data_IF_828472058823
#
_entry.id   IF_828472058823
#
_cell.length_a   1.000
_cell.length_b   1.000
_cell.length_c   1.000
_cell.angle_alpha   90.00
_cell.angle_beta   90.00
_cell.angle_gamma   90.00
#
_symmetry.space_group_name_H-M   'P 1'
#
loop_
_entity.id
_entity.type
_entity.pdbx_description
1 polymer ?
#
# COMPACT_ATOMS: atom_id res chain seq x y z
N UNK A 1 29.93 10.71 56.01
CA UNK A 1 29.35 11.50 54.62
C UNK A 1 29.82 10.78 53.63
N UNK A 2 31.10 9.73 53.65
CA UNK A 2 31.36 9.15 52.34
C UNK A 2 30.25 7.91 51.27
N UNK A 3 30.17 7.07 52.81
CA UNK A 3 28.88 5.95 52.49
C UNK A 3 27.68 6.98 52.24
N UNK A 4 26.50 7.65 52.50
CA UNK A 4 25.87 8.07 51.91
C UNK A 4 25.57 8.71 50.55
N UNK A 5 26.74 8.84 50.22
CA UNK A 5 26.98 9.65 48.82
C UNK A 5 27.46 8.45 47.52
N UNK A 6 27.79 7.51 48.06
CA UNK A 6 27.80 6.45 47.22
C UNK A 6 26.59 5.73 46.92
N UNK A 7 25.99 5.68 48.05
CA UNK A 7 24.76 4.96 48.07
C UNK A 7 23.94 5.43 47.18
N UNK A 8 23.92 7.33 46.89
CA UNK A 8 23.08 7.93 46.15
C UNK A 8 23.25 8.02 44.62
N UNK A 9 24.61 8.22 44.68
CA UNK A 9 25.42 7.87 43.15
C UNK A 9 24.72 6.10 42.63
N UNK A 10 24.88 5.50 43.33
CA UNK A 10 24.29 3.88 42.50
C UNK A 10 23.13 3.74 42.36
N UNK A 11 21.98 4.53 43.39
CA UNK A 11 20.32 4.89 43.38
C UNK A 11 20.93 5.84 42.16
N UNK A 12 20.97 6.77 41.65
CA UNK A 12 20.80 7.67 40.64
C UNK A 12 21.71 7.06 38.84
N UNK A 13 22.26 6.12 39.44
CA UNK A 13 22.97 5.45 37.95
C UNK A 13 21.97 3.66 37.38
N UNK A 14 21.66 3.39 39.07
CA UNK A 14 20.86 2.47 38.54
C UNK A 14 19.48 3.54 37.79
N UNK A 15 18.85 4.58 38.51
CA UNK A 15 17.45 4.66 37.81
C UNK A 15 18.02 5.71 36.51
N UNK A 16 19.04 6.31 36.00
CA UNK A 16 19.77 6.64 34.56
C UNK A 16 19.57 5.42 34.07
N UNK A 17 19.98 4.24 34.09
CA UNK A 17 19.94 2.78 33.42
C UNK A 17 18.66 2.54 33.15
N UNK A 18 17.70 2.79 34.04
CA UNK A 18 16.50 1.74 34.22
C UNK A 18 15.48 2.95 32.76
N UNK A 19 15.60 4.19 33.25
CA UNK A 19 15.27 5.48 32.27
C UNK A 19 15.59 5.19 31.00
N UNK A 20 16.90 4.77 30.38
CA UNK A 20 16.96 4.43 28.92
C UNK A 20 16.59 3.79 28.55
N UNK A 21 16.12 2.45 28.58
CA UNK A 21 15.67 1.13 28.64
C UNK A 21 14.36 1.07 27.81
N UNK A 22 13.43 1.95 27.88
CA UNK A 22 11.71 2.25 27.61
C UNK A 22 11.91 2.65 26.19
N UNK A 23 12.77 2.12 25.04
CA UNK A 23 12.69 2.31 23.45
C UNK A 23 11.77 1.20 23.57
N UNK A 24 10.25 1.58 23.03
CA UNK A 24 9.10 0.94 22.64
C UNK A 24 9.65 -0.09 21.49
N UNK A 25 9.26 -0.90 20.66
CA UNK A 25 9.91 -1.89 19.42
C UNK A 25 9.44 -1.28 18.44
N UNK A 26 10.34 -1.33 17.36
CA UNK A 26 9.92 -0.30 16.22
C UNK A 26 8.46 -0.95 15.63
N UNK A 27 7.93 0.03 15.11
CA UNK A 27 6.61 -0.56 14.45
C UNK A 27 6.65 -0.89 13.28
N UNK A 28 6.05 -2.05 12.31
CA UNK A 28 6.46 -2.73 11.17
C UNK A 28 5.29 -2.64 10.54
N UNK A 29 4.52 -1.81 9.53
CA UNK A 29 3.23 -2.33 8.31
C UNK A 29 3.26 -3.94 8.50
N UNK A 30 1.42 -4.23 8.26
CA UNK A 30 1.31 -5.30 8.42
C UNK A 30 1.95 -6.04 6.79
N UNK A 31 2.18 -5.80 5.76
CA UNK A 31 2.63 -6.31 4.84
C UNK A 31 4.38 -6.20 5.05
N UNK A 32 4.89 -5.31 5.87
CA UNK A 32 7.06 -5.65 6.19
C UNK A 32 6.61 -6.91 7.02
N UNK A 33 5.66 -7.18 8.01
CA UNK A 33 6.10 -8.08 8.88
C UNK A 33 6.16 -9.50 7.90
N UNK A 34 5.45 -9.76 7.06
CA UNK A 34 5.14 -11.19 5.97
C UNK A 34 6.83 -10.96 5.30
N UNK A 35 7.39 -9.89 4.75
CA UNK A 35 8.72 -10.07 4.40
C UNK A 35 9.91 -9.86 5.50
N UNK A 36 9.94 -9.69 6.77
CA UNK A 36 10.88 -9.74 7.44
C UNK A 36 10.63 -11.81 8.35
N UNK A 37 9.59 -11.99 8.89
CA UNK A 37 8.96 -13.73 8.58
C UNK A 37 9.64 -14.07 7.60
N UNK A 38 9.73 -13.51 6.10
CA UNK A 38 10.20 -14.42 5.62
C UNK A 38 10.99 -13.67 4.86
N UNK A 39 12.44 -13.96 4.70
CA UNK A 39 13.48 -13.02 4.22
C UNK A 39 13.63 -13.45 3.01
N UNK A 40 13.57 -12.45 1.80
CA UNK A 40 13.82 -12.93 0.50
C UNK A 40 15.25 -12.87 0.17
N UNK A 41 15.54 -13.72 -0.72
CA UNK A 41 16.74 -13.26 -1.15
C UNK A 41 16.95 -12.75 -2.32
N UNK A 42 17.51 -11.22 -2.02
CA UNK A 42 17.55 -10.31 -3.47
C UNK A 42 18.73 -10.98 -4.03
N UNK A 43 17.93 -10.88 -5.26
CA UNK A 43 19.15 -11.46 -6.71
C UNK A 43 19.34 -10.61 -7.05
N UNK A 44 20.70 -10.07 -7.04
CA UNK A 44 21.71 -9.11 -7.45
C UNK A 44 21.50 -9.62 -8.96
N UNK A 45 21.18 -8.28 -9.57
CA UNK A 45 20.03 -8.33 -11.31
C UNK A 45 21.52 -7.85 -11.85
N UNK A 46 22.60 -8.03 -12.72
CA UNK A 46 23.58 -7.98 -13.50
C UNK A 46 23.36 -6.81 -14.76
N UNK A 47 22.46 -6.04 -14.28
CA UNK A 47 21.43 -5.21 -15.72
C UNK A 47 22.48 -4.00 -15.82
N UNK A 48 22.71 -3.77 -17.34
CA UNK A 48 23.29 -2.64 -17.64
C UNK A 48 22.76 -1.44 -17.42
N UNK A 49 23.26 -0.50 -17.42
CA UNK A 49 22.41 0.90 -17.14
C UNK A 49 21.70 1.27 -18.51
N UNK A 50 22.09 1.07 -19.28
CA UNK A 50 21.27 1.19 -20.49
C UNK A 50 19.73 0.92 -20.26
N UNK A 51 19.47 -0.22 -20.16
CA UNK A 51 18.53 -1.31 -20.08
C UNK A 51 17.84 -0.47 -18.64
N UNK A 52 18.35 -0.50 -17.60
CA UNK A 52 17.52 0.32 -16.82
C UNK A 52 16.92 1.89 -17.12
N UNK A 53 18.03 2.74 -17.85
CA UNK A 53 17.27 3.83 -18.57
C UNK A 53 15.95 3.68 -19.69
N UNK A 54 15.98 2.53 -20.44
CA UNK A 54 15.13 2.33 -21.03
C UNK A 54 13.92 1.74 -20.86
N UNK A 55 14.02 1.18 -19.54
CA UNK A 55 12.55 0.45 -18.73
C UNK A 55 12.03 1.99 -18.01
N UNK A 56 12.76 2.52 -17.51
CA UNK A 56 12.54 3.88 -16.97
C UNK A 56 11.51 5.04 -17.77
N UNK A 57 12.15 5.04 -19.59
CA UNK A 57 11.47 5.51 -20.42
C UNK A 57 10.09 5.21 -20.73
N UNK A 58 10.00 3.64 -20.54
CA UNK A 58 8.91 2.83 -20.93
C UNK A 58 7.80 3.44 -19.93
N UNK A 59 8.02 3.41 -18.27
CA UNK A 59 7.32 3.35 -17.20
C UNK A 59 6.89 4.68 -17.44
N UNK A 60 8.34 5.95 -17.46
CA UNK A 60 7.24 7.56 -17.29
C UNK A 60 6.33 7.57 -18.32
N UNK A 61 6.32 6.62 -19.88
CA UNK A 61 5.83 7.35 -21.07
C UNK A 61 4.07 6.46 -20.18
N UNK A 62 4.41 5.41 -20.14
CA UNK A 62 2.56 4.60 -19.51
C UNK A 62 2.35 5.48 -18.34
N UNK A 63 2.86 6.26 -17.28
CA UNK A 63 3.00 7.11 -16.25
C UNK A 63 2.26 7.80 -16.31
N UNK A 64 2.87 8.94 -17.52
CA UNK A 64 2.34 10.12 -18.48
C UNK A 64 0.83 9.70 -19.05
N UNK A 65 0.60 8.88 -20.11
CA UNK A 65 -0.71 8.39 -20.27
C UNK A 65 -1.73 8.43 -19.67
N UNK A 66 -2.06 7.81 -18.73
CA UNK A 66 -2.32 7.05 -17.30
C UNK A 66 -2.73 8.63 -16.87
N UNK A 67 -1.99 9.41 -16.86
CA UNK A 67 -1.74 10.70 -16.34
C UNK A 67 -2.72 11.90 -17.11
N UNK A 68 -2.86 11.96 -18.40
CA UNK A 68 -3.53 12.68 -19.39
C UNK A 68 -4.99 12.24 -19.30
N UNK A 69 -5.09 10.66 -19.71
CA UNK A 69 -6.74 10.33 -19.29
C UNK A 69 -6.82 10.52 -17.85
N UNK A 70 -6.45 10.36 -16.50
CA UNK A 70 -7.13 10.55 -15.51
C UNK A 70 -7.74 12.39 -15.23
N UNK A 71 -6.63 12.83 -15.55
CA UNK A 71 -6.91 14.69 -15.65
C UNK A 71 -8.25 14.69 -16.72
N UNK A 72 -8.25 13.82 -18.29
CA UNK A 72 -9.54 13.88 -19.00
C UNK A 72 -10.92 13.44 -17.98
N UNK A 73 -11.21 12.84 -17.49
CA UNK A 73 -11.71 12.29 -16.75
C UNK A 73 -12.97 12.69 -15.93
N UNK A 74 -11.56 13.20 -15.13
CA UNK A 74 -12.10 14.35 -13.74
C UNK A 74 -12.40 15.09 -14.50
N UNK A 75 -12.39 16.04 -15.34
CA UNK A 75 -12.82 16.93 -16.54
C UNK A 75 -13.83 17.27 -17.13
N UNK A 76 -14.29 15.70 -17.03
CA UNK A 76 -15.38 15.50 -18.07
C UNK A 76 -15.68 14.01 -17.51
N UNK A 77 -16.31 14.46 -16.31
CA UNK A 77 -17.13 13.01 -15.77
C UNK A 77 -18.33 12.64 -16.44
N UNK A 78 -18.11 11.60 -16.41
CA UNK A 78 -19.51 10.26 -17.35
C UNK A 78 -20.91 10.44 -16.52
N UNK A 79 -21.68 11.40 -16.89
CA UNK A 79 -23.36 11.33 -16.37
C UNK A 79 -24.45 10.71 -17.21
N UNK A 80 -24.38 9.76 -16.05
CA UNK A 80 -25.58 8.35 -16.87
C UNK A 80 -26.63 9.50 -17.07
N UNK A 81 -27.26 9.96 -18.20
CA UNK A 81 -28.04 10.53 -18.71
C UNK A 81 -28.69 9.08 -18.79
N UNK A 82 -30.09 8.82 -18.25
CA UNK A 82 -30.87 7.94 -19.17
C UNK A 82 -31.61 8.48 -20.18
N UNK A 83 -30.97 7.84 -21.58
CA UNK A 83 -31.53 7.92 -22.48
C UNK A 83 -31.84 6.95 -22.83
N UNK A 84 -33.17 6.67 -23.61
CA UNK A 84 -33.94 5.26 -24.48
C UNK A 84 -32.67 5.04 -24.99
N UNK A 85 -32.81 3.10 -24.88
CA UNK A 85 -31.72 2.07 -26.42
C UNK A 85 -31.87 2.74 -28.02
N UNK A 86 -32.91 3.54 -28.40
CA UNK A 86 -33.40 4.18 -29.27
C UNK A 86 -32.60 5.09 -29.87
N UNK A 87 -31.95 5.83 -29.13
CA UNK A 87 -31.26 7.13 -29.22
C UNK A 87 -30.18 7.46 -29.61
N UNK A 88 -30.14 8.38 -30.49
CA UNK A 88 -28.87 8.20 -31.25
C UNK A 88 -28.09 8.72 -30.40
N UNK A 89 -28.10 9.76 -29.21
CA UNK A 89 -26.95 10.12 -28.35
C UNK A 89 -26.51 8.98 -27.44
N UNK A 90 -28.05 8.08 -27.05
CA UNK A 90 -27.60 6.55 -26.46
C UNK A 90 -25.82 5.43 -26.90
N UNK A 91 -25.76 5.86 -28.39
CA UNK A 91 -24.80 5.10 -29.20
C UNK A 91 -23.50 5.69 -29.30
N UNK A 92 -23.56 6.88 -29.23
CA UNK A 92 -21.79 7.98 -28.62
C UNK A 92 -21.10 6.80 -27.60
N UNK A 93 -20.99 5.22 -27.59
CA UNK A 93 -20.01 5.05 -27.10
C UNK A 93 -18.68 5.71 -26.28
N UNK A 94 -17.78 6.52 -27.63
CA UNK A 94 -16.23 7.37 -26.95
C UNK A 94 -16.71 8.78 -27.38
N UNK A 95 -16.07 9.65 -27.05
CA UNK A 95 -15.90 10.89 -26.86
C UNK A 95 -14.75 11.22 -27.83
N UNK A 96 -15.87 12.12 -28.81
CA UNK A 96 -14.32 12.42 -30.06
C UNK A 96 -12.74 12.60 -29.75
N UNK A 97 -13.00 13.70 -28.46
CA UNK A 97 -11.65 13.63 -28.10
C UNK A 97 -11.35 13.27 -26.80
N UNK A 98 -11.39 12.07 -26.20
CA UNK A 98 -11.30 10.75 -25.49
C UNK A 98 -9.70 10.91 -25.27
N UNK A 99 -8.92 10.96 -24.51
CA UNK A 99 -7.20 10.37 -24.51
C UNK A 99 -7.82 8.66 -24.33
N UNK A 100 -6.70 8.33 -25.23
CA UNK A 100 -7.01 6.72 -25.17
C UNK A 100 -6.22 5.93 -23.67
N UNK A 101 -7.40 4.93 -23.52
CA UNK A 101 -6.88 4.45 -21.62
C UNK A 101 -5.96 3.79 -21.23
N UNK A 102 -4.93 4.23 -21.12
CA UNK A 102 -3.37 3.33 -20.75
C UNK A 102 -3.81 2.14 -21.18
N UNK A 103 -2.64 1.40 -21.57
CA UNK A 103 -3.20 -0.11 -21.73
C UNK A 103 -1.16 -0.75 -20.76
N UNK A 104 -1.71 -1.71 -20.26
CA UNK A 104 -0.23 -2.20 -19.13
C UNK A 104 0.03 -3.47 -20.03
N UNK A 105 0.85 -2.97 -21.01
CA UNK A 105 1.67 -3.92 -21.50
C UNK A 105 2.62 -5.36 -20.95
N UNK A 106 2.77 -6.44 -21.33
CA UNK A 106 3.80 -6.82 -20.89
C UNK A 106 5.28 -6.25 -20.72
N UNK A 107 5.36 -5.42 -22.03
CA UNK A 107 6.86 -4.84 -22.02
C UNK A 107 6.87 -3.55 -20.62
N UNK A 108 5.53 -2.86 -20.46
CA UNK A 108 5.82 -2.13 -19.23
C UNK A 108 5.81 -2.80 -18.04
N UNK A 109 4.92 -3.93 -17.99
CA UNK A 109 5.02 -4.83 -16.60
C UNK A 109 6.53 -5.51 -16.40
N UNK A 110 7.32 -5.81 -17.35
CA UNK A 110 8.63 -6.41 -17.27
C UNK A 110 9.61 -5.20 -16.90
N UNK A 111 9.57 -4.08 -17.44
CA UNK A 111 10.16 -3.05 -17.19
C UNK A 111 9.74 -2.42 -15.97
N UNK A 112 8.43 -2.35 -15.40
CA UNK A 112 8.36 -1.69 -13.67
C UNK A 112 8.74 -2.92 -12.80
N UNK A 113 8.70 -4.43 -13.49
CA UNK A 113 9.30 -5.17 -12.51
C UNK A 113 10.88 -5.25 -12.02
N UNK A 114 11.51 -4.93 -13.53
CA UNK A 114 13.14 -4.38 -13.46
C UNK A 114 13.24 -3.45 -12.63
N UNK A 115 12.34 -2.55 -12.81
CA UNK A 115 13.10 -1.19 -12.02
C UNK A 115 13.01 -1.04 -10.10
N UNK A 116 11.60 -1.65 -10.25
CA UNK A 116 11.24 -2.48 -8.36
C UNK A 116 12.46 -3.51 -8.22
N UNK A 117 12.98 -4.20 -8.67
CA UNK A 117 14.01 -5.75 -7.89
C UNK A 117 15.56 -4.49 -8.21
N UNK A 118 15.83 -3.61 -8.67
CA UNK A 118 17.26 -3.07 -9.19
C UNK A 118 16.58 -1.75 -7.98
N UNK A 119 15.64 -0.93 -7.66
CA UNK A 119 15.65 0.13 -6.52
C UNK A 119 15.48 -0.83 -5.08
N UNK A 120 14.61 -1.99 -4.99
CA UNK A 120 14.80 -2.73 -3.90
C UNK A 120 16.06 -3.50 -3.65
N UNK A 121 16.97 -3.73 -4.22
CA UNK A 121 18.39 -3.96 -4.18
C UNK A 121 19.17 -3.22 -3.63
N UNK A 122 18.64 -1.99 -4.23
CA UNK A 122 19.55 -0.85 -3.77
C UNK A 122 19.15 -0.03 -2.32
N UNK A 123 17.79 0.17 -1.62
CA UNK A 123 17.23 -0.22 -0.37
C UNK A 123 17.70 -1.25 0.46
N UNK A 124 18.08 -2.23 -0.45
CA UNK A 124 18.29 -3.46 0.80
C UNK A 124 19.94 -3.37 1.13
N UNK A 125 20.97 -2.68 0.02
CA UNK A 125 22.04 -2.63 0.20
C UNK A 125 22.45 -1.36 1.50
N UNK A 126 21.28 -0.20 1.19
CA UNK A 126 21.22 0.91 1.91
C UNK A 126 20.82 0.32 3.05
N UNK A 127 20.10 -0.34 3.60
CA UNK A 127 19.61 -0.84 5.00
C UNK A 127 17.94 -0.27 5.12
N UNK A 128 18.03 0.45 4.19
CA UNK A 128 16.10 1.18 4.08
C UNK A 128 15.20 0.54 3.26
N UNK A 129 14.82 -0.80 3.32
CA UNK A 129 14.19 -1.49 2.58
C UNK A 129 12.92 -1.62 3.70
N UNK A 130 13.43 -1.85 4.68
CA UNK A 130 12.15 -1.94 5.46
C UNK A 130 12.10 -0.51 6.67
N UNK A 131 10.98 0.67 6.62
CA UNK A 131 10.68 1.23 7.32
C UNK A 131 10.10 1.30 7.95
N UNK A 132 10.98 1.69 9.54
CA UNK A 132 10.29 1.77 10.21
C UNK A 132 9.64 3.11 10.86
N UNK A 133 8.22 3.00 11.27
CA UNK A 133 7.00 3.93 11.64
C UNK A 133 7.68 4.28 13.12
N UNK A 134 7.40 5.50 13.02
CA UNK A 134 6.66 5.76 15.13
C UNK A 134 5.41 5.65 14.87
N UNK A 135 4.95 5.16 15.59
CA UNK A 135 3.71 5.07 16.06
C UNK A 135 3.27 5.73 17.01
N UNK A 136 1.73 7.01 16.83
CA UNK A 136 1.64 7.53 17.78
C UNK A 136 1.24 6.91 19.39
N UNK A 137 2.01 7.78 20.06
CA UNK A 137 1.71 6.76 21.42
C UNK A 137 0.23 6.97 21.70
N UNK A 138 -0.43 7.65 21.39
CA UNK A 138 -2.10 7.63 21.86
C UNK A 138 -2.77 6.72 20.98
N UNK A 139 -2.65 6.04 19.71
CA UNK A 139 -3.19 4.92 19.36
C UNK A 139 -2.36 3.88 19.56
N UNK A 140 -3.58 2.76 19.99
CA UNK A 140 -3.59 1.88 20.71
C UNK A 140 -2.70 1.02 19.63
N UNK A 141 -1.23 0.10 20.30
CA UNK A 141 -0.70 -0.42 18.86
C UNK A 141 -1.06 -1.59 17.77
N UNK A 142 -0.70 -1.46 16.49
CA UNK A 142 -1.14 -2.30 15.56
C UNK A 142 -1.17 -4.21 15.85
N UNK A 143 0.31 -3.88 16.85
CA UNK A 143 0.82 -5.26 17.01
C UNK A 143 -0.51 -6.09 18.40
N UNK A 144 -1.08 -5.15 19.03
CA UNK A 144 -1.84 -5.40 19.95
C UNK A 144 -3.58 -6.01 20.04
N UNK A 145 -3.52 -5.94 18.27
CA UNK A 145 -5.08 -5.99 17.83
C UNK A 145 -4.80 -7.07 16.33
N UNK A 146 -4.29 -7.56 16.35
CA UNK A 146 -4.20 -8.47 15.44
C UNK A 146 -5.13 -9.35 15.57
N UNK A 147 -6.64 -9.66 15.03
CA UNK A 147 -7.63 -10.49 15.52
C UNK A 147 -7.01 -11.65 15.06
N UNK A 148 -6.68 -12.40 16.47
CA UNK A 148 -6.25 -13.60 16.63
C UNK A 148 -7.46 -14.84 15.37
N UNK A 149 -8.69 -13.95 15.83
CA UNK A 149 -10.05 -14.50 15.30
C UNK A 149 -10.17 -13.40 14.24
N UNK A 150 -9.98 -13.31 13.15
CA UNK A 150 -10.63 -13.53 11.68
C UNK A 150 -10.81 -14.42 11.43
N UNK A 151 -11.98 -15.28 12.01
CA UNK A 151 -12.98 -16.08 11.41
C UNK A 151 -13.36 -15.58 9.96
N UNK A 152 -13.18 -16.22 8.63
CA UNK A 152 -13.71 -16.52 7.45
C UNK A 152 -14.91 -16.09 7.81
N UNK A 153 -15.25 -15.25 7.11
CA UNK A 153 -16.94 -14.86 6.86
C UNK A 153 -17.78 -16.18 6.91
N UNK A 154 -18.27 -16.66 8.15
CA UNK A 154 -19.14 -17.74 8.09
C UNK A 154 -19.94 -17.31 7.25
N UNK A 155 -20.07 -18.84 6.43
CA UNK A 155 -20.65 -18.79 5.39
C UNK A 155 -22.73 -19.15 5.80
N UNK A 156 -22.68 -19.05 7.48
CA UNK A 156 -23.98 -19.49 7.55
C UNK A 156 -25.03 -18.19 7.90
N UNK A 157 -24.36 -16.75 7.70
CA UNK A 157 -25.07 -15.82 8.15
C UNK A 157 -24.96 -14.33 7.73
N UNK A 158 -25.36 -14.97 6.16
CA UNK A 158 -25.67 -13.86 4.89
C UNK A 158 -27.48 -13.39 5.97
N UNK A 159 -27.64 -12.00 6.51
CA UNK A 159 -28.47 -11.51 6.87
C UNK A 159 -30.18 -11.57 6.31
N UNK A 160 -29.33 -11.30 4.31
CA UNK A 160 -30.40 -11.53 3.38
C UNK A 160 -30.95 -12.85 3.25
N UNK A 161 -30.24 -13.74 3.58
CA UNK A 161 -31.14 -15.11 3.73
C UNK A 161 -32.02 -15.06 4.92
N UNK A 162 -32.18 -14.78 6.06
CA UNK A 162 -33.00 -14.61 6.87
C UNK A 162 -34.13 -13.55 7.16
N UNK A 163 -34.00 -12.35 6.06
CA UNK A 163 -35.08 -11.63 5.95
C UNK A 163 -36.55 -12.32 5.41
N UNK A 164 -37.23 -12.14 6.06
CA UNK A 164 -38.79 -11.72 5.41
C UNK A 164 -38.80 -10.68 4.08
N UNK A 165 -38.78 -11.72 2.97
CA UNK A 165 -38.57 -10.78 1.69
C UNK A 165 -40.32 -10.89 1.10
N UNK A 166 -40.96 -9.30 1.72
CA UNK A 166 -42.03 -9.05 1.76
C UNK A 166 -42.33 -7.78 0.70
N UNK A 167 -41.08 -8.34 -0.43
CA UNK A 167 -40.83 -6.93 -1.56
C UNK A 167 -42.23 -7.79 -2.70
N UNK A 168 -43.23 -6.71 -2.79
CA UNK A 168 -44.11 -6.86 -4.23
C UNK A 168 -43.54 -5.79 -5.50
N UNK A 169 -43.69 -6.28 -6.19
CA UNK A 169 -43.66 -5.70 -7.87
C UNK A 169 -44.33 -4.91 -7.86
N UNK A 170 -44.68 -3.67 -8.13
CA UNK A 170 -45.98 -2.62 -8.27
C UNK A 170 -46.53 -3.06 -9.99
N UNK A 171 -47.62 -3.39 -10.12
CA UNK A 171 -48.63 -3.80 -11.40
C UNK A 171 -48.14 -2.13 -12.48
#
# INVERSE_FOLDING_TARGET
MTALLRVFLFLALVAFVSASSSELPPTYLRHQRRALEKSHLHKRQNVSSTAITEAQKLVDAAVKQQGEYNTYRVANPRTNNYYAKTEQAARKGKRENEPSPPTIDSSVRAAAALLAEHTAAAQAANGTLHRIYKQPSSLPRFDDYAPSNLTKRGGTDYWLADITHNGLAPM
#
